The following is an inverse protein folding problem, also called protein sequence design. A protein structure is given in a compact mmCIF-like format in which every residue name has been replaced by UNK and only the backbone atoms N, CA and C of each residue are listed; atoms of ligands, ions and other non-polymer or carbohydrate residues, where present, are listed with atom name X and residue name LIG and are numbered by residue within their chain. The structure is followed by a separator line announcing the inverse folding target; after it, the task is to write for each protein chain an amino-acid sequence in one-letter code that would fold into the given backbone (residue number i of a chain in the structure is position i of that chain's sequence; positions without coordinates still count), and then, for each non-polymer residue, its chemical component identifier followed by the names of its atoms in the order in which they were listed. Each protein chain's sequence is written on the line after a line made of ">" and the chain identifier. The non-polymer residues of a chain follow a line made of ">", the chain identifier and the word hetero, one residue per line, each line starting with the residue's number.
data_IF_492828567927
#
_entry.id   IF_492828567927
#
_cell.length_a   1.000
_cell.length_b   1.000
_cell.length_c   1.000
_cell.angle_alpha   90.00
_cell.angle_beta   90.00
_cell.angle_gamma   90.00
#
_symmetry.space_group_name_H-M   'P 1'
#
loop_
_entity.id
_entity.type
_entity.pdbx_description
1 polymer ?
#
# COMPACT_ATOMS: atom_id res chain seq x y z
N UNK A 1 19.95 14.04 8.76
CA UNK A 1 18.87 14.18 8.75
C UNK A 1 18.12 13.21 7.93
N UNK A 2 17.96 12.23 9.28
CA UNK A 2 16.73 11.30 10.28
C UNK A 2 15.90 10.38 8.71
N UNK A 3 16.96 9.50 8.87
CA UNK A 3 16.04 8.39 8.28
C UNK A 3 15.87 7.51 9.73
N UNK A 4 15.36 7.52 10.22
CA UNK A 4 14.65 6.61 11.12
C UNK A 4 13.40 6.79 12.02
N UNK A 5 13.12 5.54 12.30
CA UNK A 5 11.16 5.28 13.26
C UNK A 5 10.61 4.28 11.44
N UNK A 6 10.91 3.16 10.94
CA UNK A 6 9.57 2.65 10.38
C UNK A 6 9.71 1.14 10.62
N UNK A 7 10.65 0.71 11.69
CA UNK A 7 10.95 -0.90 12.10
C UNK A 7 9.84 -1.47 12.87
N UNK A 8 8.79 -0.45 13.56
CA UNK A 8 8.13 -1.03 14.45
C UNK A 8 7.78 -2.05 14.39
N UNK A 9 7.62 -3.59 13.92
CA UNK A 9 6.94 -5.04 13.71
C UNK A 9 5.88 -4.95 12.62
N UNK A 10 6.55 -4.90 11.35
CA UNK A 10 5.17 -4.98 10.25
C UNK A 10 5.26 -6.19 10.60
N UNK A 11 3.71 -6.40 10.66
CA UNK A 11 3.32 -8.23 10.67
C UNK A 11 3.44 -8.62 9.47
N UNK A 12 3.65 -10.30 9.54
CA UNK A 12 4.12 -11.03 8.37
C UNK A 12 3.21 -10.55 7.12
N UNK A 13 3.65 -9.98 6.01
CA UNK A 13 3.57 -9.30 4.83
C UNK A 13 3.05 -9.98 3.87
N UNK A 14 1.45 -11.04 4.29
CA UNK A 14 0.82 -11.84 2.97
C UNK A 14 0.89 -11.97 1.81
N UNK A 15 0.87 -10.51 1.09
CA UNK A 15 1.23 -10.12 -0.05
C UNK A 15 2.21 -9.46 0.22
N UNK A 16 3.27 -9.64 -1.12
CA UNK A 16 4.28 -9.00 -1.46
C UNK A 16 4.00 -7.54 -1.81
N UNK A 17 4.02 -6.81 -0.95
CA UNK A 17 4.12 -4.87 -1.43
C UNK A 17 5.23 -4.31 -1.98
N UNK A 18 5.52 -3.56 -3.07
CA UNK A 18 6.62 -3.29 -2.86
C UNK A 18 6.39 -1.79 -3.03
N UNK A 19 7.27 -0.59 -2.59
CA UNK A 19 7.28 0.54 -3.10
C UNK A 19 6.61 1.41 -4.30
N UNK A 20 6.76 0.43 -5.37
CA UNK A 20 6.66 1.03 -6.52
C UNK A 20 4.59 0.99 -6.58
N UNK A 21 4.68 -0.48 -5.87
CA UNK A 21 2.58 -0.27 -5.98
C UNK A 21 2.55 0.70 -5.57
N UNK A 22 2.90 0.83 -3.84
CA UNK A 22 2.35 2.26 -3.21
C UNK A 22 2.35 3.37 -3.53
N UNK A 23 3.66 3.85 -4.25
CA UNK A 23 3.85 5.11 -5.26
C UNK A 23 2.62 5.19 -5.80
N UNK A 24 2.19 4.51 -6.84
CA UNK A 24 1.29 4.24 -7.78
C UNK A 24 0.04 4.73 -6.61
N UNK A 25 -0.14 3.86 -6.03
CA UNK A 25 -1.60 4.09 -5.39
C UNK A 25 -1.60 5.58 -4.72
N UNK A 26 -0.51 6.05 -4.35
CA UNK A 26 -0.74 7.13 -3.43
C UNK A 26 -0.28 8.18 -4.72
N UNK A 27 -0.11 8.09 -5.79
CA UNK A 27 -0.16 9.07 -7.19
C UNK A 27 -1.61 9.17 -7.58
N UNK A 28 -2.35 7.98 -7.53
CA UNK A 28 -3.72 8.04 -7.93
C UNK A 28 -4.97 8.39 -6.91
N UNK A 29 -4.33 8.62 -5.31
CA UNK A 29 -5.45 8.72 -4.49
C UNK A 29 -4.62 10.26 -4.25
N UNK A 30 -3.65 10.78 -4.69
CA UNK A 30 -3.47 12.24 -4.94
C UNK A 30 -4.07 12.64 -5.98
N UNK A 31 -3.56 12.02 -7.31
CA UNK A 31 -4.85 12.62 -8.60
C UNK A 31 -6.00 12.63 -8.46
N UNK A 32 -6.84 11.90 -7.95
CA UNK A 32 -8.41 11.49 -7.50
C UNK A 32 -8.96 12.58 -6.47
N UNK A 33 -8.21 12.12 -5.21
CA UNK A 33 -9.16 13.01 -4.24
C UNK A 33 -8.15 14.11 -3.38
N UNK A 34 -6.85 14.29 -4.16
CA UNK A 34 -5.90 15.23 -3.75
C UNK A 34 -5.37 15.37 -2.83
N UNK A 35 -5.10 13.94 -2.32
CA UNK A 35 -4.80 13.60 -0.66
C UNK A 35 -3.33 13.42 -1.19
N UNK A 36 -2.02 13.46 -0.38
CA UNK A 36 -1.15 13.38 -0.07
C UNK A 36 -1.26 12.51 0.71
N UNK A 37 -0.52 11.37 0.77
CA UNK A 37 -0.47 9.73 1.18
C UNK A 37 0.83 10.26 1.41
N UNK A 38 1.17 10.05 2.90
CA UNK A 38 2.78 10.00 3.56
C UNK A 38 2.98 8.46 3.69
N UNK A 39 4.46 7.94 3.57
CA UNK A 39 4.83 6.50 3.93
C UNK A 39 4.35 5.95 5.56
N UNK A 40 4.19 7.35 6.28
CA UNK A 40 4.14 6.87 7.80
C UNK A 40 2.70 5.99 7.62
N UNK A 41 1.70 6.67 6.78
CA UNK A 41 0.46 5.16 6.67
C UNK A 41 0.08 4.39 5.63
N UNK A 42 1.25 3.85 5.07
CA UNK A 42 1.55 2.57 4.28
C UNK A 42 0.98 1.39 4.75
N UNK A 43 1.23 0.97 6.21
CA UNK A 43 0.74 0.28 7.03
C UNK A 43 -0.87 0.29 6.89
N UNK A 44 -1.68 1.37 7.19
CA UNK A 44 -3.08 1.28 7.43
C UNK A 44 -3.91 1.09 5.44
N UNK A 45 -3.26 1.68 4.75
CA UNK A 45 -3.20 1.21 3.33
C UNK A 45 -2.87 -0.14 2.96
N UNK A 46 -1.80 -0.97 3.29
CA UNK A 46 -1.40 -2.36 3.06
C UNK A 46 -2.56 -2.73 3.76
N UNK A 47 -2.99 -2.78 5.24
CA UNK A 47 -4.10 -3.20 6.18
C UNK A 47 -5.51 -3.48 5.27
N UNK A 48 -5.70 -2.24 4.82
CA UNK A 48 -7.00 -2.19 3.94
C UNK A 48 -6.71 -3.05 2.64
N UNK A 49 -6.30 -2.29 2.17
CA UNK A 49 -5.63 -3.30 0.70
C UNK A 49 -5.74 -4.49 0.24
N UNK A 50 -4.86 -5.77 1.71
CA UNK A 50 -4.91 -6.80 1.84
C UNK A 50 -6.52 -7.53 2.05
N UNK A 51 -6.85 -7.08 2.44
CA UNK A 51 -8.56 -7.36 3.26
C UNK A 51 -9.19 -7.42 1.92
N UNK A 52 -8.90 -6.35 0.38
CA UNK A 52 -9.40 -6.32 -0.41
C UNK A 52 -8.58 -6.89 -1.09
N UNK A 53 -7.79 -7.62 -1.50
CA UNK A 53 -7.01 -8.53 -2.28
C UNK A 53 -7.59 -9.92 -1.97
N UNK A 54 -7.58 -10.30 -0.91
CA UNK A 54 -8.13 -11.33 -0.33
C UNK A 54 -9.60 -11.69 -0.64
N UNK A 55 -10.22 -10.52 -0.12
CA UNK A 55 -11.81 -10.60 -0.65
C UNK A 55 -11.87 -10.62 -2.36
N UNK A 56 -11.25 -9.62 -3.21
CA UNK A 56 -10.92 -10.32 -4.64
C UNK A 56 -10.67 -11.80 -5.00
N UNK A 57 -9.90 -12.63 -4.01
CA UNK A 57 -9.53 -14.10 -4.02
C UNK A 57 -8.02 -13.27 -5.61
N UNK A 58 -7.56 -12.42 -4.87
CA UNK A 58 -6.04 -12.23 -5.49
C UNK A 58 -4.74 -12.58 -4.95
N UNK A 59 -3.81 -12.81 -5.77
CA UNK A 59 -2.68 -13.04 -4.90
C UNK A 59 -1.27 -11.92 -4.49
N UNK A 60 -1.45 -10.93 -5.59
CA UNK A 60 -0.85 -10.05 -5.36
C UNK A 60 -1.61 -8.48 -6.06
N UNK A 61 -0.70 -7.78 -5.05
CA UNK A 61 -0.95 -5.90 -5.13
C UNK A 61 -0.64 -5.68 -6.50
N UNK A 62 0.08 -6.51 -7.59
CA UNK A 62 0.28 -6.03 -8.67
C UNK A 62 -1.22 -6.41 -9.57
N UNK A 63 -1.63 -7.67 -9.30
CA UNK A 63 -3.20 -7.76 -9.57
C UNK A 63 -4.56 -6.58 -9.46
N UNK A 64 -4.19 -6.17 -8.42
CA UNK A 64 -4.93 -4.99 -7.90
C UNK A 64 -5.16 -3.73 -8.45
N UNK A 65 -3.66 -3.68 -8.76
CA UNK A 65 -2.95 -2.16 -9.37
C UNK A 65 -3.53 -2.54 -11.36
N UNK A 66 -3.34 -3.49 -12.11
CA UNK A 66 -3.94 -3.53 -12.96
C UNK A 66 -5.57 -3.34 -13.00
N UNK A 67 -5.96 -3.42 -12.47
CA UNK A 67 -7.60 -3.31 -12.17
C UNK A 67 -7.81 -1.89 -11.83
N UNK A 68 -6.61 -0.94 -11.63
CA UNK A 68 -7.30 0.26 -11.38
C UNK A 68 -6.64 1.20 -12.72
#
# INVERSE_FOLDING_TARGET
>A
MAAADAARQAAPREFPFSDAEFAMIAKLLHAEAGIEMPRAKEPLVYSRLAKRVRALGMTTFKEYCALI
#
